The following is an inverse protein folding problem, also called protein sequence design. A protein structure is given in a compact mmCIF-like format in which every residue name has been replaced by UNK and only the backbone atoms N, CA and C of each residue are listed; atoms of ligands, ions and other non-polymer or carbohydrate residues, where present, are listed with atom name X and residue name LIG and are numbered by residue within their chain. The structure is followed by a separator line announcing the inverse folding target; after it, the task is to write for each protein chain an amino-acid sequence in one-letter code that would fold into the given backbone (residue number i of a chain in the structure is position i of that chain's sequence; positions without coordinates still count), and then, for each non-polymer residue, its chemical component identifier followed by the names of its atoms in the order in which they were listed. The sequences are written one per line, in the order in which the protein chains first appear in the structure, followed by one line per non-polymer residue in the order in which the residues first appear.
data_IF_090347859102
#
_entry.id   IF_090347859102
#
_cell.length_a   1.000
_cell.length_b   1.000
_cell.length_c   1.000
_cell.angle_alpha   90.00
_cell.angle_beta   90.00
_cell.angle_gamma   90.00
#
_symmetry.space_group_name_H-M   'P 1'
#
loop_
_entity.id
_entity.type
_entity.pdbx_description
1 polymer ?
#
# COMPACT_ATOMS: atom_id res chain seq x y z
N UNK A 1 -14.71 -7.46 30.00
CA UNK A 1 -15.77 -6.82 29.31
C UNK A 1 -15.56 -5.69 29.18
N UNK A 2 -15.02 -4.97 27.97
CA UNK A 2 -14.53 -3.90 27.97
C UNK A 2 -15.66 -3.15 26.92
N UNK A 3 -15.98 -2.07 27.95
CA UNK A 3 -17.16 -0.57 27.82
C UNK A 3 -16.90 0.26 26.60
N UNK A 4 -17.33 0.09 25.25
CA UNK A 4 -16.77 0.75 24.31
C UNK A 4 -17.67 2.08 24.45
N UNK A 5 -16.94 3.25 24.87
CA UNK A 5 -17.84 4.07 25.06
C UNK A 5 -18.17 4.78 23.47
N UNK A 6 -19.15 4.54 23.15
CA UNK A 6 -20.07 5.42 21.87
C UNK A 6 -19.92 7.03 22.10
N UNK A 7 -18.67 7.07 21.04
CA UNK A 7 -17.85 8.62 21.00
C UNK A 7 -19.04 8.65 19.96
N UNK A 8 -20.45 9.99 20.32
CA UNK A 8 -21.72 10.56 20.06
C UNK A 8 -20.90 11.51 18.62
N UNK A 9 -20.98 11.58 16.96
CA UNK A 9 -20.60 12.24 16.11
C UNK A 9 -20.72 14.10 16.52
N UNK A 10 -21.59 13.82 17.61
CA UNK A 10 -22.38 15.44 18.15
C UNK A 10 -21.29 16.04 19.31
N UNK A 11 -20.69 15.02 19.53
CA UNK A 11 -19.31 15.45 20.70
C UNK A 11 -18.15 16.13 19.89
N UNK A 12 -18.06 14.88 18.86
CA UNK A 12 -16.21 15.49 18.16
C UNK A 12 -16.94 16.79 17.12
N UNK A 13 -18.09 17.10 16.49
CA UNK A 13 -17.98 18.29 16.08
C UNK A 13 -18.16 19.65 16.60
N UNK A 14 -18.71 19.25 18.73
CA UNK A 14 -18.49 20.32 19.09
C UNK A 14 -17.04 20.61 19.94
N UNK A 15 -16.39 19.31 19.74
CA UNK A 15 -14.83 19.36 20.49
C UNK A 15 -14.01 20.04 19.28
N UNK A 16 -14.74 20.29 17.96
CA UNK A 16 -13.72 20.62 16.81
C UNK A 16 -14.29 22.23 17.04
N UNK A 17 -15.22 23.03 17.29
CA UNK A 17 -16.29 24.39 17.42
C UNK A 17 -15.09 24.71 18.67
N UNK A 18 -14.97 24.18 19.73
CA UNK A 18 -14.23 25.02 20.90
C UNK A 18 -13.09 25.31 20.54
N UNK A 19 -12.21 24.61 19.55
CA UNK A 19 -11.09 25.27 19.40
C UNK A 19 -11.31 25.91 17.96
N UNK A 20 -11.14 27.47 18.76
CA UNK A 20 -11.40 28.91 17.29
C UNK A 20 -9.87 28.35 16.02
N UNK A 21 -10.65 27.11 15.37
CA UNK A 21 -10.31 26.82 14.22
C UNK A 21 -11.00 27.49 13.01
N UNK A 22 -10.06 28.32 12.36
CA UNK A 22 -10.86 29.27 11.47
C UNK A 22 -10.89 28.17 9.99
N UNK A 23 -11.34 27.27 10.06
CA UNK A 23 -11.96 26.88 8.68
C UNK A 23 -11.83 27.06 7.28
N UNK A 24 -11.99 28.62 7.18
CA UNK A 24 -12.48 28.87 6.04
C UNK A 24 -10.45 29.10 5.44
N UNK A 25 -9.67 29.42 6.50
CA UNK A 25 -8.19 29.32 6.60
C UNK A 25 -7.75 28.07 6.35
N UNK A 26 -8.15 27.19 6.79
CA UNK A 26 -7.30 25.73 6.49
C UNK A 26 -7.89 25.59 5.25
N UNK A 27 -9.14 25.76 4.57
CA UNK A 27 -9.84 25.43 3.22
C UNK A 27 -8.93 25.82 2.09
N UNK A 28 -8.99 27.41 2.47
CA UNK A 28 -8.03 27.92 1.14
C UNK A 28 -6.38 27.31 1.21
N UNK A 29 -5.89 27.26 2.37
CA UNK A 29 -4.51 26.43 2.45
C UNK A 29 -4.71 25.24 2.01
N UNK A 30 -5.45 24.22 1.61
CA UNK A 30 -5.60 23.11 1.49
C UNK A 30 -6.22 22.91 -0.29
N UNK A 31 -6.86 23.87 -0.55
CA UNK A 31 -7.11 24.54 -1.67
C UNK A 31 -5.17 24.62 -2.54
N UNK A 32 -4.79 25.57 -1.99
CA UNK A 32 -3.75 26.20 -2.63
C UNK A 32 -2.49 24.58 -2.15
N UNK A 33 -2.37 23.94 -1.58
CA UNK A 33 -1.69 22.73 -1.49
C UNK A 33 -2.08 21.82 -2.59
N UNK A 34 -3.55 21.45 -2.72
CA UNK A 34 -4.07 20.56 -4.03
C UNK A 34 -3.97 21.24 -5.39
N UNK A 35 -3.23 22.23 -5.68
CA UNK A 35 -3.78 23.45 -6.82
C UNK A 35 -1.92 23.30 -7.17
N UNK A 36 -1.32 22.72 -6.35
CA UNK A 36 0.43 22.80 -6.52
C UNK A 36 0.59 21.47 -7.65
N UNK A 37 1.11 22.02 -8.47
CA UNK A 37 1.71 20.77 -9.64
C UNK A 37 2.31 19.60 -8.95
N UNK A 38 1.22 18.43 -9.39
CA UNK A 38 1.92 16.93 -8.81
C UNK A 38 3.18 16.84 -10.10
N UNK A 39 4.53 16.03 -9.71
CA UNK A 39 5.32 15.73 -10.70
C UNK A 39 5.47 14.01 -10.80
N UNK A 40 4.82 13.95 -11.97
CA UNK A 40 5.29 11.96 -11.78
C UNK A 40 6.28 11.34 -12.57
N UNK A 41 7.22 10.27 -12.12
CA UNK A 41 7.94 10.04 -12.59
C UNK A 41 7.70 8.66 -12.82
N UNK A 42 7.73 7.86 -14.02
CA UNK A 42 7.40 6.60 -14.33
C UNK A 42 8.37 5.77 -14.28
N UNK A 43 8.20 4.79 -13.17
CA UNK A 43 9.66 4.15 -12.73
C UNK A 43 9.60 2.65 -13.65
N UNK A 44 10.55 1.98 -13.81
CA UNK A 44 10.84 0.74 -14.21
C UNK A 44 11.81 -0.04 -13.05
N UNK A 45 11.63 -0.56 -11.96
CA UNK A 45 12.05 -1.09 -10.86
C UNK A 45 13.87 -1.25 -10.36
N UNK A 46 14.65 -1.41 -11.30
CA UNK A 46 15.96 -2.13 -12.20
C UNK A 46 16.40 -1.46 -12.83
N UNK A 47 15.74 0.15 -13.18
CA UNK A 47 16.44 1.12 -14.24
C UNK A 47 17.64 1.63 -13.41
N UNK A 48 18.67 2.00 -13.28
CA UNK A 48 19.94 2.84 -13.04
C UNK A 48 20.11 3.89 -13.39
N UNK A 49 19.42 3.90 -14.89
CA UNK A 49 19.41 5.40 -15.58
C UNK A 49 17.90 6.36 -14.86
N UNK A 50 17.30 5.99 -14.53
CA UNK A 50 15.33 6.23 -14.18
C UNK A 50 15.79 6.26 -12.80
N UNK A 51 17.01 6.31 -12.12
CA UNK A 51 17.46 6.19 -10.76
C UNK A 51 17.98 7.28 -10.54
N UNK A 52 19.19 7.44 -11.71
CA UNK A 52 19.76 8.29 -11.68
C UNK A 52 19.16 9.85 -12.17
N UNK A 53 18.41 10.19 -13.00
CA UNK A 53 17.19 11.19 -13.26
C UNK A 53 16.34 11.63 -12.35
N UNK A 54 15.81 10.19 -11.42
CA UNK A 54 15.17 10.87 -10.36
C UNK A 54 15.78 11.32 -9.20
N UNK A 55 17.09 11.28 -8.87
CA UNK A 55 17.88 11.50 -8.09
C UNK A 55 18.28 13.07 -8.26
N UNK A 56 18.38 13.26 -9.57
CA UNK A 56 19.10 14.84 -10.11
C UNK A 56 17.50 15.02 -9.99
N UNK A 57 16.66 14.84 -10.06
CA UNK A 57 15.24 15.90 -10.25
C UNK A 57 15.15 15.89 -8.03
N UNK A 58 15.03 15.35 -7.58
CA UNK A 58 14.97 15.05 -6.36
C UNK A 58 15.65 16.23 -5.56
N UNK A 59 17.26 15.82 -5.72
CA UNK A 59 18.41 17.11 -5.53
C UNK A 59 17.90 18.47 -5.94
N UNK A 60 17.09 18.82 -7.03
CA UNK A 60 17.02 19.85 -7.77
C UNK A 60 15.92 20.79 -7.35
N UNK A 61 14.46 19.73 -7.17
CA UNK A 61 13.63 20.45 -6.76
C UNK A 61 13.33 20.54 -5.32
N UNK A 62 14.15 19.45 -4.16
CA UNK A 62 13.68 19.21 -2.84
C UNK A 62 12.35 19.51 -2.44
N UNK A 63 11.75 18.44 -2.70
CA UNK A 63 10.35 17.98 -2.59
C UNK A 63 9.96 17.95 -0.78
N UNK A 64 9.00 18.29 -0.09
CA UNK A 64 8.63 18.10 0.77
C UNK A 64 8.36 16.29 1.28
N UNK A 65 7.67 15.68 0.24
CA UNK A 65 6.97 14.67 0.07
C UNK A 65 7.16 13.47 -1.30
N UNK A 66 7.58 12.51 -1.19
CA UNK A 66 7.88 11.84 -2.24
C UNK A 66 6.70 10.33 -1.88
N UNK A 67 5.81 10.24 -3.00
CA UNK A 67 4.98 9.47 -3.13
C UNK A 67 6.05 8.10 -4.16
N UNK A 68 6.09 6.68 -3.47
CA UNK A 68 6.58 5.82 -3.20
C UNK A 68 5.95 4.49 -4.13
N UNK A 69 5.56 3.90 -5.58
CA UNK A 69 5.36 2.75 -5.37
C UNK A 69 5.62 1.66 -4.73
N UNK A 70 5.40 0.87 -3.49
CA UNK A 70 5.75 -0.39 -2.56
C UNK A 70 4.17 -0.50 -1.58
N UNK A 71 4.39 -1.67 -0.84
CA UNK A 71 3.85 -1.77 -0.38
C UNK A 71 2.92 -1.13 0.60
N UNK A 72 1.90 -0.55 1.09
CA UNK A 72 1.95 0.73 2.08
C UNK A 72 1.61 -0.08 3.94
N UNK A 73 1.67 -1.48 3.96
CA UNK A 73 2.47 -2.01 4.95
C UNK A 73 3.14 -2.02 5.79
N UNK A 74 4.67 -1.56 4.24
CA UNK A 74 5.68 -1.56 4.80
C UNK A 74 6.51 0.07 5.09
N UNK A 75 5.60 0.75 4.81
CA UNK A 75 5.99 2.01 5.22
C UNK A 75 6.80 2.05 7.02
N UNK A 76 6.50 1.10 7.58
CA UNK A 76 7.34 1.36 9.27
C UNK A 76 8.64 0.78 9.15
N UNK A 77 8.99 0.18 7.98
CA UNK A 77 10.24 -0.32 7.71
C UNK A 77 11.34 0.23 6.74
N UNK A 78 10.91 1.18 6.45
CA UNK A 78 11.39 2.31 5.84
C UNK A 78 12.48 2.89 6.38
N UNK A 79 12.50 3.52 7.68
CA UNK A 79 13.81 3.33 8.66
C UNK A 79 14.71 2.57 8.47
N UNK A 80 14.59 1.45 8.52
CA UNK A 80 15.41 0.60 8.49
C UNK A 80 16.29 0.60 7.41
N UNK A 81 15.21 0.25 6.43
CA UNK A 81 15.49 0.30 4.51
C UNK A 81 16.98 1.35 4.24
N UNK A 82 16.69 2.81 5.18
CA UNK A 82 17.99 3.50 4.54
C UNK A 82 18.57 3.33 5.82
N UNK A 83 18.91 2.64 6.70
CA UNK A 83 20.17 2.99 7.71
C UNK A 83 21.40 2.69 7.01
N UNK A 84 22.51 3.56 7.66
CA UNK A 84 23.81 2.86 7.19
C UNK A 84 24.21 1.63 7.48
N UNK A 85 23.99 0.82 7.93
CA UNK A 85 24.04 -1.00 8.44
C UNK A 85 23.54 -1.35 7.26
N UNK A 86 22.54 -1.25 6.74
CA UNK A 86 21.71 -2.30 5.91
C UNK A 86 22.48 -2.17 3.97
N UNK A 87 22.56 -3.00 3.81
CA UNK A 87 23.40 -3.05 2.45
C UNK A 87 22.39 -3.68 1.85
N UNK A 88 21.45 -2.98 0.11
CA UNK A 88 21.23 -3.50 -0.58
C UNK A 88 22.09 -4.92 -1.76
N UNK A 89 22.06 -6.09 -2.38
CA UNK A 89 20.29 -6.37 -2.08
C UNK A 89 19.54 -6.72 -0.93
N UNK A 90 18.33 -6.37 -0.58
CA UNK A 90 17.22 -6.89 0.08
C UNK A 90 16.20 -6.67 -0.22
N UNK A 91 15.14 -7.45 0.43
CA UNK A 91 13.85 -7.53 0.23
C UNK A 91 13.12 -7.56 1.40
N UNK A 92 11.60 -6.63 0.98
CA UNK A 92 10.76 -6.42 1.90
C UNK A 92 9.63 -8.02 1.90
N UNK A 93 9.28 -8.60 2.94
CA UNK A 93 8.71 -9.99 3.04
C UNK A 93 7.45 -9.39 3.42
N UNK A 94 6.28 -9.50 2.25
CA UNK A 94 4.73 -9.24 2.84
C UNK A 94 4.30 -10.40 3.03
N UNK A 95 3.67 -11.18 4.26
CA UNK A 95 2.94 -12.11 4.12
C UNK A 95 1.25 -12.13 4.62
N UNK A 96 0.76 -12.66 4.39
CA UNK A 96 -1.08 -12.50 4.77
C UNK A 96 -1.13 -14.31 5.14
N UNK A 97 -2.01 -14.18 5.94
CA UNK A 97 -2.73 -15.82 6.28
C UNK A 97 -4.17 -15.07 6.52
N UNK A 98 -5.44 -16.02 6.07
CA UNK A 98 -6.41 -16.32 5.93
C UNK A 98 -6.70 -16.86 7.06
N UNK A 99 -6.74 -16.39 8.39
CA UNK A 99 -7.01 -17.74 9.18
C UNK A 99 -8.41 -17.54 9.30
N UNK A 100 -9.21 -16.92 9.20
CA UNK A 100 -10.98 -16.97 9.60
C UNK A 100 -11.75 -16.95 8.07
N UNK A 101 -11.22 -17.90 7.35
CA UNK A 101 -10.98 -18.14 6.25
C UNK A 101 -12.26 -16.93 5.11
N UNK A 102 -11.89 -15.63 5.30
CA UNK A 102 -12.65 -14.65 4.44
C UNK A 102 -12.43 -14.50 3.62
N UNK A 103 -11.79 -15.25 2.52
CA UNK A 103 -11.71 -15.78 1.04
C UNK A 103 -12.06 -16.72 0.68
N UNK A 104 -12.58 -17.34 1.23
CA UNK A 104 -13.07 -18.79 0.95
C UNK A 104 -12.16 -19.69 0.41
N UNK A 105 -10.94 -19.54 0.74
CA UNK A 105 -9.67 -20.40 0.08
C UNK A 105 -8.93 -21.64 0.65
N UNK A 106 -9.53 -21.54 1.97
CA UNK A 106 -9.45 -22.68 3.21
C UNK A 106 -10.02 -24.25 2.01
N UNK A 107 -8.96 -24.90 2.39
CA UNK A 107 -8.70 -26.05 1.75
C UNK A 107 -8.49 -26.48 -0.02
N UNK A 108 -8.22 -24.72 -0.16
CA UNK A 108 -8.32 -24.51 -2.23
C UNK A 108 -6.43 -24.23 -2.24
N UNK A 109 -6.82 -23.06 -1.25
CA UNK A 109 -5.15 -22.40 -1.57
C UNK A 109 -4.09 -22.42 -0.57
N UNK A 110 -4.39 -23.92 0.29
CA UNK A 110 -3.91 -24.35 1.49
C UNK A 110 -2.97 -25.65 1.63
N UNK A 111 -1.91 -25.46 1.96
CA UNK A 111 -1.27 -27.29 2.01
C UNK A 111 -1.86 -28.23 2.54
N UNK A 112 -2.91 -27.83 3.46
CA UNK A 112 -4.34 -29.41 3.91
C UNK A 112 -5.48 -28.62 4.30
N UNK A 113 -6.42 -29.13 4.48
CA UNK A 113 -7.49 -28.67 4.82
C UNK A 113 -7.63 -27.88 6.07
N UNK A 114 -6.95 -28.35 7.08
CA UNK A 114 -7.25 -27.79 8.01
C UNK A 114 -5.79 -26.71 8.83
N UNK A 115 -5.14 -25.91 7.53
CA UNK A 115 -4.28 -25.51 7.45
C UNK A 115 -4.80 -23.74 6.76
N UNK A 116 -4.92 -22.78 7.11
CA UNK A 116 -5.20 -21.67 7.06
C UNK A 116 -4.40 -21.20 5.48
N UNK A 117 -4.96 -20.88 4.20
CA UNK A 117 -3.72 -20.22 3.18
C UNK A 117 -3.00 -19.07 3.36
N UNK A 118 -2.10 -19.25 3.11
CA UNK A 118 -1.25 -18.40 2.99
C UNK A 118 0.10 -17.32 1.58
N UNK A 119 -0.21 -16.38 1.68
CA UNK A 119 -0.30 -15.29 0.45
C UNK A 119 0.85 -14.48 0.88
N UNK A 120 2.16 -14.79 0.11
CA UNK A 120 3.60 -13.92 0.60
C UNK A 120 4.10 -13.00 -0.71
N UNK A 121 4.50 -11.95 -1.21
CA UNK A 121 5.09 -11.49 -1.38
C UNK A 121 6.49 -10.84 -1.60
N UNK A 122 7.29 -10.59 -2.71
CA UNK A 122 8.51 -10.29 -1.92
C UNK A 122 9.05 -8.85 -2.83
N UNK A 123 9.35 -7.70 -2.86
CA UNK A 123 10.05 -6.64 -2.97
C UNK A 123 11.23 -6.45 -2.93
N UNK A 124 11.93 -6.46 -3.95
CA UNK A 124 13.31 -6.46 -4.26
C UNK A 124 13.50 -5.52 -4.04
N UNK A 125 14.74 -4.52 -3.20
CA UNK A 125 15.38 -3.38 -3.38
C UNK A 125 16.94 -3.55 -3.41
N UNK A 126 17.27 -2.81 -4.41
CA UNK A 126 18.57 -3.22 -5.11
C UNK A 126 19.54 -1.43 -4.87
N UNK A 127 20.47 -1.87 -4.74
CA UNK A 127 21.29 -0.29 -4.54
C UNK A 127 21.20 0.64 -5.91
N UNK A 128 21.03 0.06 -6.94
CA UNK A 128 20.35 1.21 -8.21
C UNK A 128 19.30 1.34 -8.66
N UNK A 129 17.96 0.66 -7.97
CA UNK A 129 16.60 0.73 -7.78
C UNK A 129 16.08 2.44 -7.84
N UNK A 130 14.69 2.34 -8.66
CA UNK A 130 14.74 3.97 -8.39
C UNK A 130 14.29 4.04 -6.84
N UNK A 131 13.53 2.96 -6.76
CA UNK A 131 13.02 3.63 -4.95
C UNK A 131 14.21 3.58 -3.63
N UNK A 132 15.08 2.81 -4.16
CA UNK A 132 16.09 2.85 -3.01
C UNK A 132 17.00 4.39 -3.10
N UNK A 133 17.12 4.91 -4.33
CA UNK A 133 17.58 6.28 -4.83
C UNK A 133 16.61 7.20 -4.09
N UNK A 134 15.49 7.31 -4.39
CA UNK A 134 14.16 7.95 -3.94
C UNK A 134 14.66 8.00 -2.83
N UNK A 135 14.16 6.75 -1.93
CA UNK A 135 14.34 6.81 -0.10
C UNK A 135 16.00 7.22 0.63
N UNK A 136 17.07 7.10 -0.32
CA UNK A 136 18.21 7.87 0.20
C UNK A 136 18.21 8.78 -0.66
N UNK A 137 17.82 9.53 -1.47
CA UNK A 137 17.91 10.73 -1.30
C UNK A 137 16.57 11.97 -1.13
N UNK A 138 15.86 11.10 -0.52
CA UNK A 138 14.76 12.16 0.22
C UNK A 138 15.41 12.37 1.53
N UNK A 139 16.17 11.38 2.15
CA UNK A 139 16.78 11.54 3.23
C UNK A 139 17.71 12.21 3.55
N UNK A 140 18.56 12.25 2.30
CA UNK A 140 19.52 13.73 2.23
C UNK A 140 19.31 15.20 1.71
N UNK A 141 17.96 14.99 1.51
CA UNK A 141 17.28 16.52 1.51
C UNK A 141 16.25 17.02 2.24
N UNK A 142 15.86 16.32 3.28
CA UNK A 142 15.49 16.07 4.74
C UNK A 142 13.44 15.89 3.70
N UNK A 143 13.15 15.51 2.71
CA UNK A 143 11.84 14.97 2.08
C UNK A 143 11.39 14.05 3.29
N UNK A 144 9.59 13.80 3.38
CA UNK A 144 9.12 12.60 4.13
C UNK A 144 8.96 11.78 2.65
N UNK A 145 9.00 10.26 2.96
CA UNK A 145 8.50 9.03 1.90
C UNK A 145 7.36 8.48 2.32
N UNK A 146 6.14 8.08 1.48
CA UNK A 146 5.44 7.00 1.45
C UNK A 146 5.18 6.22 0.60
N UNK A 147 5.06 4.42 0.69
CA UNK A 147 4.82 3.61 -0.18
C UNK A 147 2.87 3.77 -0.09
N UNK A 148 2.83 3.57 -0.91
CA UNK A 148 1.39 4.11 -1.54
C UNK A 148 0.51 3.03 -2.29
N UNK A 149 1.33 1.72 -2.19
CA UNK A 149 0.22 0.71 -3.37
C UNK A 149 -0.75 0.27 -2.42
N UNK A 150 -1.87 -0.57 -2.99
CA UNK A 150 -2.26 -1.52 -2.05
C UNK A 150 -1.71 -2.88 -1.02
N UNK A 151 -1.82 -3.18 -0.11
CA UNK A 151 -1.03 -4.17 0.49
C UNK A 151 -1.44 -5.38 -0.11
N UNK A 152 -0.32 -6.27 -0.13
CA UNK A 152 -0.50 -7.33 -0.93
C UNK A 152 -2.05 -7.90 -0.88
N UNK A 153 -2.02 -8.24 0.56
CA UNK A 153 -3.42 -9.27 0.32
C UNK A 153 -4.60 -8.88 -0.54
N UNK A 154 -4.94 -7.05 -0.75
CA UNK A 154 -5.67 -6.76 -1.70
C UNK A 154 -5.62 -7.10 -3.02
N UNK A 155 -4.63 -7.78 -3.81
CA UNK A 155 -4.47 -8.62 -4.81
C UNK A 155 -5.13 -9.56 -4.65
N UNK A 156 -5.03 -10.71 -3.58
CA UNK A 156 -6.01 -11.87 -3.50
C UNK A 156 -7.18 -11.64 -3.88
N UNK A 157 -7.64 -12.63 -5.21
CA UNK A 157 -8.93 -13.07 -5.49
C UNK A 157 -9.83 -13.68 -4.64
N UNK A 158 -11.23 -13.53 -3.77
CA UNK A 158 -11.78 -14.12 -3.02
C UNK A 158 -12.11 -15.31 -4.44
N UNK A 159 -12.50 -16.82 -3.58
CA UNK A 159 -13.62 -16.85 -4.71
C UNK A 159 -15.40 -16.74 -4.20
N UNK A 160 -15.44 -15.78 -5.61
CA UNK A 160 -17.15 -15.75 -5.25
C UNK A 160 -17.60 -17.25 -5.62
N UNK A 161 -18.98 -17.14 -5.26
CA UNK A 161 -19.92 -18.20 -5.50
C UNK A 161 -20.05 -18.56 -7.29
N UNK A 162 -19.30 -18.40 -8.15
CA UNK A 162 -19.54 -18.08 -9.37
C UNK A 162 -19.72 -19.63 -10.19
N UNK A 163 -19.24 -20.49 -9.15
CA UNK A 163 -19.22 -21.55 -9.49
C UNK A 163 -20.46 -22.71 -9.43
N UNK A 164 -21.32 -21.94 -9.22
CA UNK A 164 -23.05 -22.28 -9.29
C UNK A 164 -23.56 -22.26 -10.97
N UNK A 165 -22.98 -21.58 -11.69
CA UNK A 165 -23.53 -21.36 -13.07
C UNK A 165 -23.20 -21.96 -14.08
N UNK A 166 -21.96 -22.33 -13.75
CA UNK A 166 -21.19 -23.83 -15.14
C UNK A 166 -21.59 -25.36 -14.88
N UNK A 167 -22.20 -25.23 -13.59
CA UNK A 167 -22.96 -26.81 -13.39
C UNK A 167 -24.37 -26.78 -14.05
N UNK A 168 -25.21 -25.10 -13.94
CA UNK A 168 -26.34 -25.40 -14.49
C UNK A 168 -26.73 -25.82 -16.38
N UNK A 169 -25.95 -25.76 -17.03
CA UNK A 169 -25.28 -25.95 -18.38
C UNK A 169 -24.78 -26.96 -18.70
N UNK A 170 -24.47 -28.07 -17.90
CA UNK A 170 -23.49 -29.04 -17.85
C UNK A 170 -25.14 -30.02 -17.77
N UNK A 171 -25.64 -29.90 -16.96
CA UNK A 171 -26.97 -31.24 -16.86
C UNK A 171 -27.96 -30.66 -17.66
N UNK A 172 -27.96 -29.68 -18.16
CA UNK A 172 -29.53 -29.96 -19.36
C UNK A 172 -28.51 -30.29 -20.73
N UNK A 173 -27.97 -31.02 -20.68
CA UNK A 173 -27.36 -31.46 -22.09
C UNK A 173 -27.51 -33.42 -21.82
N UNK A 174 -27.60 -33.78 -20.55
CA UNK A 174 -28.10 -35.21 -20.13
C UNK A 174 -29.43 -36.19 -20.56
N UNK A 175 -30.46 -35.43 -20.69
CA UNK A 175 -32.15 -35.60 -21.12
C UNK A 175 -32.04 -35.81 -22.93
N UNK A 176 -31.80 -36.28 -23.32
CA UNK A 176 -32.46 -36.54 -24.64
C UNK A 176 -32.27 -38.01 -24.70
N UNK A 177 -33.37 -38.32 -24.34
CA UNK A 177 -33.82 -39.91 -24.71
C UNK A 177 -35.17 -39.29 -26.19
#
# INVERSE_FOLDING_TARGET
MIHSKNINIANMSQMIKDKDIDFDKITELVESILSKEIYWFPVRHHSPAVARYLEMAILSRKPKLILIEGPAEANELIPHVIDNKTKPPIAIYSSYRDDDNTLGLAGIKSPAEDIPPRFASWYPILSYSPEYIALMTAKKVKANTVFIDLPHYSLIKPETAASEKDNIFSEKKMKRY
#
